data_IF_587799408999
#
_entry.id   IF_587799408999
#
_cell.length_a   1.000
_cell.length_b   1.000
_cell.length_c   1.000
_cell.angle_alpha   90.00
_cell.angle_beta   90.00
_cell.angle_gamma   90.00
#
_symmetry.space_group_name_H-M   'P 1'
#
loop_
_entity.id
_entity.type
_entity.pdbx_description
1 polymer ?
#
# COMPACT_ATOMS: atom_id res chain seq x y z
N UNK A 1 4.27 7.73 10.09
CA UNK A 1 3.42 7.81 9.50
C UNK A 1 3.85 8.43 7.94
N UNK A 2 3.18 8.30 6.67
CA UNK A 2 3.80 8.60 5.88
C UNK A 2 2.06 9.22 4.67
N UNK A 3 2.19 10.45 4.09
CA UNK A 3 1.24 10.90 3.72
C UNK A 3 1.45 11.14 2.10
N UNK A 4 0.82 9.99 1.23
CA UNK A 4 1.68 10.52 0.08
C UNK A 4 0.21 11.01 -0.81
N UNK A 5 0.80 11.91 -2.33
CA UNK A 5 -0.12 13.14 -2.95
C UNK A 5 -0.25 12.15 -4.32
N UNK A 6 -1.21 11.72 -4.86
CA UNK A 6 -1.40 11.42 -6.52
C UNK A 6 -2.04 12.34 -7.22
N UNK A 7 -1.25 13.15 -8.21
CA UNK A 7 -2.24 13.74 -9.01
C UNK A 7 -2.88 13.07 -10.35
N UNK A 8 -3.80 13.33 -10.90
CA UNK A 8 -4.34 12.36 -11.61
C UNK A 8 -3.12 11.34 -12.55
N UNK A 9 -3.74 10.43 -12.69
CA UNK A 9 -2.76 9.42 -13.39
C UNK A 9 -1.75 8.74 -12.73
N UNK A 10 -0.95 9.46 -11.49
CA UNK A 10 -0.11 9.05 -10.63
C UNK A 10 -0.72 8.00 -9.99
N UNK A 11 0.78 6.97 -9.83
CA UNK A 11 0.65 5.85 -8.92
C UNK A 11 1.45 5.51 -8.27
N UNK A 12 1.92 4.44 -7.81
CA UNK A 12 2.87 3.98 -6.86
C UNK A 12 3.71 2.47 -7.42
N UNK A 13 5.25 2.28 -7.81
CA UNK A 13 4.97 0.89 -8.24
C UNK A 13 4.78 -0.09 -7.13
N UNK A 14 4.28 -1.11 -7.78
CA UNK A 14 4.11 -2.51 -6.53
C UNK A 14 5.75 -2.51 -5.73
N UNK A 15 5.03 -3.17 -4.51
CA UNK A 15 6.27 -2.74 -3.65
C UNK A 15 6.08 -3.38 -2.13
N UNK A 16 6.97 -3.94 -1.32
CA UNK A 16 6.10 -4.20 -0.05
C UNK A 16 6.86 -3.26 1.13
N UNK A 17 6.27 -2.98 2.13
CA UNK A 17 6.68 -2.00 3.03
C UNK A 17 7.62 -2.45 3.87
N UNK A 18 9.08 -1.86 4.17
CA UNK A 18 9.94 -2.07 5.04
C UNK A 18 9.76 -2.81 5.70
N UNK A 19 10.60 -4.30 5.92
CA UNK A 19 10.14 -5.47 6.42
C UNK A 19 11.09 -5.02 8.32
N UNK A 20 12.08 -4.96 7.76
CA UNK A 20 12.82 -4.36 9.37
C UNK A 20 12.30 -3.39 10.18
N UNK A 21 11.91 -2.21 8.90
CA UNK A 21 11.31 -1.53 10.04
C UNK A 21 9.95 -1.33 10.86
N UNK A 22 8.74 -1.80 9.76
CA UNK A 22 7.30 -1.43 10.13
C UNK A 22 6.79 -2.88 11.06
N UNK A 23 6.31 -2.58 11.64
CA UNK A 23 5.26 -3.76 12.69
C UNK A 23 4.37 -4.57 11.65
N UNK A 24 3.48 -5.60 11.86
CA UNK A 24 2.59 -6.13 11.14
C UNK A 24 1.61 -5.18 10.52
N UNK A 25 1.03 -4.52 11.65
CA UNK A 25 0.03 -3.86 11.10
C UNK A 25 0.43 -2.60 10.35
N UNK A 26 -0.35 -2.38 9.02
CA UNK A 26 -0.05 -0.98 8.17
C UNK A 26 -1.62 -0.67 8.16
N UNK A 27 -2.08 0.59 8.14
CA UNK A 27 -3.37 1.20 8.40
C UNK A 27 -3.10 2.70 7.14
N UNK A 28 -4.12 1.80 5.69
CA UNK A 28 -4.21 2.92 4.75
C UNK A 28 -5.61 3.54 4.64
N UNK A 29 -5.48 5.41 5.03
CA UNK A 29 -6.69 6.09 4.49
C UNK A 29 -6.58 6.72 3.34
N UNK A 30 -7.70 6.64 2.42
CA UNK A 30 -7.82 6.65 1.45
C UNK A 30 -9.12 8.23 1.48
N UNK A 31 -8.75 9.55 0.62
CA UNK A 31 -9.34 10.59 0.95
C UNK A 31 -8.95 11.41 -0.63
N UNK A 32 -10.33 12.27 -1.11
CA UNK A 32 -10.27 12.95 -2.21
C UNK A 32 -10.31 11.84 -3.43
N UNK A 33 -10.33 11.08 -3.71
CA UNK A 33 -10.68 10.35 -4.79
C UNK A 33 -10.53 8.68 -4.35
N UNK A 34 -11.31 8.36 -5.21
CA UNK A 34 -11.14 6.66 -5.03
C UNK A 34 -10.33 5.84 -6.35
N UNK A 35 -9.20 4.89 -5.84
CA UNK A 35 -8.66 3.83 -7.12
C UNK A 35 -8.93 2.41 -6.35
N UNK A 36 -8.21 1.73 -7.86
CA UNK A 36 -7.92 0.43 -7.29
C UNK A 36 -6.44 0.23 -7.03
N UNK A 37 -5.98 -0.30 -5.98
CA UNK A 37 -5.02 -1.42 -5.76
C UNK A 37 -4.66 -2.54 -5.87
N UNK A 38 -3.63 -2.54 -6.68
CA UNK A 38 -3.26 -4.40 -6.96
C UNK A 38 -2.67 -4.95 -5.97
N UNK A 39 -3.13 -6.35 -5.82
CA UNK A 39 -1.65 -6.95 -4.95
C UNK A 39 -1.49 -8.38 -5.59
N UNK A 40 0.07 -8.45 -5.39
CA UNK A 40 0.47 -9.49 -6.31
C UNK A 40 1.48 -10.20 -5.13
N UNK A 41 1.12 -11.81 -5.36
CA UNK A 41 1.67 -12.69 -4.17
C UNK A 41 3.11 -13.04 -4.60
N UNK A 42 4.38 -12.51 -3.82
CA UNK A 42 5.78 -12.85 -3.88
C UNK A 42 6.29 -14.38 -3.84
N UNK A 43 5.17 -15.31 -3.23
CA UNK A 43 5.33 -16.94 -3.19
C UNK A 43 5.16 -17.15 -4.25
N UNK A 44 3.29 -16.78 -4.32
CA UNK A 44 2.59 -17.88 -5.57
C UNK A 44 2.31 -16.60 -7.00
N UNK A 45 2.53 -16.25 -7.80
CA UNK A 45 2.81 -15.28 -8.91
C UNK A 45 1.56 -15.81 -9.44
N UNK A 46 1.21 -16.76 -9.45
CA UNK A 46 -0.70 -16.73 -10.23
C UNK A 46 -1.40 -16.11 -9.05
N UNK A 47 -1.21 -15.86 -7.73
CA UNK A 47 -1.84 -15.07 -7.09
C UNK A 47 -2.07 -13.95 -7.27
N UNK A 48 -3.22 -12.76 -7.84
CA UNK A 48 -3.34 -11.19 -7.70
C UNK A 48 -5.22 -11.16 -7.22
N UNK A 49 -4.58 -9.99 -6.80
CA UNK A 49 -6.12 -9.65 -5.96
C UNK A 49 -6.12 -7.77 -6.50
N UNK A 50 -7.46 -7.38 -6.59
CA UNK A 50 -7.63 -5.71 -6.70
C UNK A 50 -8.20 -5.74 -6.16
N UNK A 51 -8.50 -4.66 -5.05
CA UNK A 51 -8.94 -4.07 -4.02
C UNK A 51 -9.31 -2.46 -4.24
N UNK A 52 -10.17 -2.46 -4.42
CA UNK A 52 -11.40 -0.90 -4.69
C UNK A 52 -10.94 0.08 -3.24
N UNK A 53 -10.38 0.94 -3.46
CA UNK A 53 -9.99 1.72 -2.33
C UNK A 53 -10.77 3.15 -2.94
N UNK A 54 -12.12 2.92 -2.34
CA UNK A 54 -12.85 3.91 -1.93
C UNK A 54 -12.44 5.55 -1.24
N UNK A 55 -12.93 6.35 -1.88
CA UNK A 55 -12.69 7.62 -1.03
C UNK A 55 -13.57 7.72 0.49
N UNK A 56 -12.82 8.18 1.34
CA UNK A 56 -13.62 7.91 2.62
C UNK A 56 -13.49 6.75 3.25
N UNK A 57 -12.26 5.90 2.92
CA UNK A 57 -12.07 4.58 3.28
C UNK A 57 -10.85 4.10 3.79
N UNK A 58 -10.94 3.41 5.14
CA UNK A 58 -9.51 2.86 5.23
C UNK A 58 -9.22 1.20 5.13
N UNK A 59 -8.15 0.86 5.03
CA UNK A 59 -7.35 -0.77 4.73
C UNK A 59 -6.54 -0.23 5.50
N UNK A 60 -6.55 -2.20 6.03
CA UNK A 60 -5.47 -2.67 6.93
C UNK A 60 -5.12 -3.70 6.04
N UNK A 61 -3.49 -3.96 6.24
CA UNK A 61 -2.37 -4.70 5.99
C UNK A 61 -1.70 -5.58 7.16
N UNK A 62 -2.29 -6.84 7.16
CA UNK A 62 -1.81 -7.56 8.35
C UNK A 62 -1.24 -9.03 8.10
N UNK A 63 -0.58 -9.81 8.50
CA UNK A 63 -0.45 -10.97 8.29
C UNK A 63 0.49 -10.85 6.71
N UNK A 64 0.11 -12.72 6.70
CA UNK A 64 0.76 -12.87 5.08
C UNK A 64 0.60 -11.65 3.76
N UNK A 65 -0.78 -10.84 3.45
CA UNK A 65 -1.01 -9.57 2.82
C UNK A 65 0.19 -8.37 3.19
N UNK A 66 0.66 -8.42 4.28
CA UNK A 66 1.39 -7.48 4.84
C UNK A 66 3.27 -7.88 4.22
N UNK A 67 3.57 -8.70 4.52
CA UNK A 67 4.96 -9.58 4.54
C UNK A 67 5.05 -10.26 2.85
N UNK A 68 4.54 -10.39 2.16
CA UNK A 68 4.28 -11.61 1.02
C UNK A 68 3.72 -10.94 -0.09
N UNK A 69 2.91 -9.62 -0.24
CA UNK A 69 2.39 -9.22 -1.38
C UNK A 69 2.87 -8.21 -1.75
N UNK A 70 3.47 -7.80 -2.91
CA UNK A 70 2.90 -6.44 -3.62
C UNK A 70 1.79 -5.41 -3.60
N UNK A 71 2.03 -4.66 -3.47
CA UNK A 71 1.04 -3.69 -3.03
C UNK A 71 1.37 -2.31 -3.58
N UNK A 72 0.35 -2.06 -4.77
CA UNK A 72 1.09 -1.05 -5.70
C UNK A 72 -0.73 -0.28 -6.34
N UNK A 73 -0.28 0.83 -6.90
CA UNK A 73 -1.62 1.32 -7.77
C UNK A 73 -0.60 1.56 -9.30
N UNK A 74 -1.61 1.50 -10.00
CA UNK A 74 -0.98 1.98 -11.72
C UNK A 74 -0.77 3.27 -12.00
N UNK A 75 0.10 3.51 -12.73
CA UNK A 75 0.05 5.25 -13.18
C UNK A 75 -0.27 5.07 -14.24
N UNK A 76 -0.17 6.43 -15.53
CA UNK A 76 -0.82 6.57 -16.59
C UNK A 76 -1.71 5.97 -16.72
N UNK A 77 -2.84 6.19 -16.14
CA UNK A 77 -4.05 5.42 -16.26
C UNK A 77 -5.02 6.54 -15.61
N UNK A 78 -6.39 7.07 -16.41
CA UNK A 78 -7.46 8.19 -16.27
C UNK A 78 -8.47 7.52 -15.67
N UNK A 79 -8.48 6.19 -15.95
CA UNK A 79 -10.19 5.54 -14.94
C UNK A 79 -9.85 4.35 -14.81
N UNK A 80 -10.53 3.60 -13.77
CA UNK A 80 -10.63 2.44 -13.09
C UNK A 80 -11.84 1.32 -13.85
N UNK A 81 -11.71 -0.02 -13.60
CA UNK A 81 -13.39 -0.61 -13.99
C UNK A 81 -13.33 -1.49 -12.61
N UNK A 82 -14.45 -1.64 -12.01
CA UNK A 82 -14.53 -2.35 -11.39
C UNK A 82 -15.96 -3.42 -11.03
N UNK A 83 -16.01 -4.40 -11.20
CA UNK A 83 -17.45 -5.12 -10.91
C UNK A 83 -18.33 -5.14 -9.67
N UNK A 84 -19.53 -4.28 -10.04
CA UNK A 84 -20.43 -4.39 -9.08
C UNK A 84 -21.29 -5.29 -9.13
N UNK A 85 -21.42 -6.49 -7.35
CA UNK A 85 -22.18 -7.85 -8.04
C UNK A 85 -23.75 -7.69 -7.44
N UNK A 86 -24.23 -6.63 -6.69
CA UNK A 86 -25.27 -6.07 -6.84
C UNK A 86 -26.05 -5.43 -7.75
N UNK A 87 -25.52 -5.06 -8.88
CA UNK A 87 -26.31 -4.44 -10.07
C UNK A 87 -25.56 -5.73 -11.46
N UNK A 88 -24.59 -6.69 -11.01
CA UNK A 88 -24.26 -7.48 -11.95
C UNK A 88 -23.63 -6.87 -13.10
N UNK A 89 -22.99 -5.31 -13.16
CA UNK A 89 -22.61 -4.74 -13.76
C UNK A 89 -20.82 -4.27 -13.68
N UNK A 90 -20.15 -3.74 -14.74
CA UNK A 90 -19.46 -3.05 -14.79
C UNK A 90 -19.12 -1.41 -15.02
N UNK A 91 -18.84 -0.79 -13.56
CA UNK A 91 -18.25 0.84 -13.23
C UNK A 91 -17.14 1.20 -14.04
N UNK A 92 -17.59 2.14 -14.46
CA UNK A 92 -15.68 3.09 -14.91
C UNK A 92 -15.82 4.34 -13.87
N UNK A 93 -14.77 4.26 -12.93
CA UNK A 93 -14.52 5.38 -11.99
C UNK A 93 -12.96 6.12 -12.81
N UNK A 94 -13.65 7.57 -12.65
CA UNK A 94 -12.76 8.42 -13.09
C UNK A 94 -12.16 9.08 -12.33
N UNK A 95 -10.40 8.85 -12.84
CA UNK A 95 -9.32 9.67 -11.84
C UNK A 95 -9.00 10.59 -12.00
N UNK A 96 -10.13 11.48 -11.81
CA UNK A 96 -9.40 12.91 -12.50
C UNK A 96 -9.27 14.04 -11.06
N UNK A 97 -9.44 13.18 -10.19
CA UNK A 97 -9.14 14.47 -8.43
C UNK A 97 -7.86 13.74 -8.14
N UNK A 98 -7.38 14.79 -7.06
CA UNK A 98 -6.08 13.91 -6.71
C UNK A 98 -6.72 13.33 -5.58
N UNK A 99 -6.06 12.29 -5.20
CA UNK A 99 -5.70 11.26 -4.08
C UNK A 99 -5.14 11.84 -3.22
N UNK A 100 -5.13 12.05 -1.71
CA UNK A 100 -4.42 11.44 -0.85
C UNK A 100 -4.39 10.17 -0.06
N UNK A 101 -3.17 9.73 0.22
CA UNK A 101 -3.46 8.71 1.24
C UNK A 101 -2.42 9.07 2.42
N UNK A 102 -2.80 8.44 3.80
CA UNK A 102 -1.83 9.05 5.12
C UNK A 102 -2.45 7.15 5.45
N UNK A 103 -0.72 6.80 5.64
CA UNK A 103 -0.74 5.37 5.67
C UNK A 103 0.45 5.77 7.44
N UNK A 104 -0.36 4.99 7.92
CA UNK A 104 0.32 4.68 9.55
C UNK A 104 0.52 3.20 9.62
N UNK A 105 1.91 3.26 10.75
CA UNK A 105 2.29 1.95 10.80
C UNK A 105 3.14 2.12 11.95
N UNK A 106 3.18 0.99 12.68
CA UNK A 106 4.01 0.92 13.89
C UNK A 106 5.55 0.85 13.56
N UNK A 107 6.46 1.45 14.52
CA UNK A 107 7.88 1.11 14.36
C UNK A 107 8.28 -0.49 15.29
N UNK A 108 8.70 -1.74 14.40
CA UNK A 108 9.59 -2.25 15.47
C UNK A 108 10.45 -1.96 16.71
N UNK A 109 10.37 -2.40 17.80
CA UNK A 109 11.38 -2.31 18.51
C UNK A 109 12.58 -2.75 18.23
N UNK A 110 13.20 -1.00 18.56
CA UNK A 110 14.66 -0.80 18.25
C UNK A 110 15.17 -0.39 16.58
N UNK A 111 13.79 0.01 16.09
CA UNK A 111 13.85 0.13 14.40
C UNK A 111 14.21 1.99 14.51
N UNK A 112 14.31 2.35 15.30
CA UNK A 112 14.63 4.20 15.86
C UNK A 112 15.87 4.16 15.19
N UNK A 113 16.84 3.26 15.59
CA UNK A 113 17.75 3.82 15.04
C UNK A 113 18.02 3.31 13.16
N UNK A 114 18.97 4.56 12.73
CA UNK A 114 19.33 4.69 11.36
C UNK A 114 20.95 4.74 11.22
N UNK A 115 21.36 3.88 10.88
CA UNK A 115 23.07 4.03 10.47
C UNK A 115 23.67 3.08 11.19
N UNK A 116 24.57 2.73 10.49
CA UNK A 116 26.06 2.15 11.58
C UNK A 116 26.37 1.87 12.51
N UNK A 117 25.95 1.96 13.42
CA UNK A 117 25.90 1.78 14.86
C UNK A 117 25.91 0.12 15.08
N UNK A 118 25.51 -1.00 14.52
CA UNK A 118 25.12 -2.20 14.23
C UNK A 118 26.67 -2.85 14.47
N UNK A 119 27.85 -2.49 13.85
CA UNK A 119 29.12 -2.71 14.18
C UNK A 119 29.98 -2.74 15.31
N UNK A 120 29.30 -1.47 16.11
CA UNK A 120 30.46 -1.14 17.22
C UNK A 120 30.42 -1.86 18.46
N UNK A 121 29.49 -2.62 18.81
CA UNK A 121 29.44 -3.82 20.25
C UNK A 121 29.99 -4.57 20.16
N UNK A 122 30.22 -5.52 19.09
CA UNK A 122 31.11 -6.52 19.34
C UNK A 122 32.85 -6.74 19.34
N UNK A 123 33.29 -5.51 19.32
CA UNK A 123 34.58 -5.76 19.56
C UNK A 123 34.98 -5.01 21.53
N UNK A 124 34.55 -4.97 22.32
CA UNK A 124 35.16 -5.14 23.26
C UNK A 124 34.29 -5.96 24.19
N UNK A 125 35.18 -6.92 25.27
CA UNK A 125 35.73 -7.46 26.00
C UNK A 125 34.93 -9.07 26.44
#
# INVERSE_FOLDING_TARGET
MILNLYKPHQGIKPHVDLLDRFDDLIIGISLGSSVIMDFENQIDPFQSERVYLQNRSCYILSNQVRFHWFHGIKSNQSFDYIYDPLEESVRKIQRSRTRISITIRRLKEGAEVIGDDFNRSSSSS
#
